data_IF_857775953860
#
_entry.id   IF_857775953860
#
_cell.length_a   1.000
_cell.length_b   1.000
_cell.length_c   1.000
_cell.angle_alpha   90.00
_cell.angle_beta   90.00
_cell.angle_gamma   90.00
#
_symmetry.space_group_name_H-M   'P 1'
#
loop_
_entity.id
_entity.type
_entity.pdbx_description
1 polymer ?
#
# COMPACT_ATOMS: atom_id res chain seq x y z
N UNK A 1 -1.57 -9.70 9.69
CA UNK A 1 -1.43 -8.00 10.72
C UNK A 1 -2.98 -7.97 10.99
N UNK A 2 -3.52 -7.74 10.09
CA UNK A 2 -4.75 -7.27 10.60
C UNK A 2 -5.77 -8.28 11.41
N UNK A 3 -5.56 -9.36 11.46
CA UNK A 3 -6.19 -10.93 12.17
C UNK A 3 -5.42 -10.31 13.33
N UNK A 4 -3.94 -10.00 13.63
CA UNK A 4 -3.66 -10.17 15.05
C UNK A 4 -3.68 -9.20 15.49
N UNK A 5 -4.07 -7.94 15.27
CA UNK A 5 -4.64 -6.66 15.94
C UNK A 5 -5.97 -6.96 16.52
N UNK A 6 -6.93 -7.86 16.04
CA UNK A 6 -8.04 -7.67 16.49
C UNK A 6 -8.42 -8.80 17.38
N UNK A 7 -7.16 -10.35 16.51
CA UNK A 7 -7.52 -11.86 17.76
C UNK A 7 -8.36 -12.40 16.44
N UNK A 8 -8.26 -14.12 16.52
CA UNK A 8 -8.94 -14.72 15.23
C UNK A 8 -10.24 -14.68 15.55
N UNK A 9 -11.02 -14.70 16.47
CA UNK A 9 -12.57 -14.96 16.55
C UNK A 9 -12.96 -13.59 16.20
N UNK A 10 -12.64 -12.37 16.49
CA UNK A 10 -13.01 -11.07 15.92
C UNK A 10 -12.61 -11.15 14.25
N UNK A 11 -11.85 -11.71 13.48
CA UNK A 11 -11.61 -11.41 12.72
C UNK A 11 -12.66 -12.17 11.77
N UNK A 12 -12.45 -13.16 12.25
CA UNK A 12 -13.60 -14.51 11.46
C UNK A 12 -15.08 -13.78 11.43
N UNK A 13 -15.56 -13.40 12.14
CA UNK A 13 -16.64 -12.80 12.30
C UNK A 13 -16.54 -11.42 11.04
N UNK A 14 -16.21 -10.84 11.60
CA UNK A 14 -16.15 -9.55 10.61
C UNK A 14 -15.63 -9.88 8.94
N UNK A 15 -14.75 -10.75 8.76
CA UNK A 15 -14.56 -11.46 7.27
C UNK A 15 -15.99 -12.39 6.62
N UNK A 16 -16.76 -12.71 7.62
CA UNK A 16 -18.14 -13.34 7.38
C UNK A 16 -18.77 -12.67 6.96
N UNK A 17 -19.19 -11.38 7.63
CA UNK A 17 -20.20 -10.23 7.19
C UNK A 17 -19.85 -9.60 6.56
N UNK A 18 -18.31 -9.35 6.09
CA UNK A 18 -17.60 -9.05 4.54
C UNK A 18 -18.49 -9.51 3.45
N UNK A 19 -18.02 -11.06 3.41
CA UNK A 19 -18.13 -12.21 2.48
C UNK A 19 -19.70 -12.00 1.75
N UNK A 20 -20.68 -11.66 3.08
CA UNK A 20 -22.15 -12.06 3.37
C UNK A 20 -22.43 -10.53 2.25
N UNK A 21 -22.17 -9.61 2.83
CA UNK A 21 -22.42 -7.90 1.93
C UNK A 21 -21.76 -7.28 1.03
N UNK A 22 -19.98 -8.34 0.54
CA UNK A 22 -19.70 -8.36 -0.65
C UNK A 22 -19.39 -9.52 -1.18
N UNK A 23 -19.76 -10.78 -1.55
CA UNK A 23 -19.59 -11.64 -2.48
C UNK A 23 -18.86 -11.15 -3.61
N UNK A 24 -18.07 -12.67 -3.99
CA UNK A 24 -17.15 -12.41 -4.86
C UNK A 24 -17.75 -12.43 -6.61
N UNK A 25 -17.16 -11.57 -7.27
CA UNK A 25 -17.93 -11.03 -9.01
C UNK A 25 -16.96 -11.46 -9.34
N UNK A 26 -15.30 -11.88 -9.36
CA UNK A 26 -14.92 -12.50 -10.18
C UNK A 26 -14.01 -14.11 -9.32
N UNK A 27 -13.57 -15.12 -10.37
CA UNK A 27 -13.42 -16.12 -10.58
C UNK A 27 -11.73 -15.86 -9.47
N UNK A 28 -11.43 -14.88 -9.90
CA UNK A 28 -9.78 -14.57 -9.52
C UNK A 28 -9.53 -14.29 -7.59
N UNK A 29 -9.43 -15.38 -6.53
CA UNK A 29 -9.27 -15.00 -5.69
C UNK A 29 -8.66 -13.80 -5.30
N UNK A 30 -7.85 -13.83 -5.93
CA UNK A 30 -6.39 -12.74 -5.82
C UNK A 30 -6.89 -11.27 -5.85
N UNK A 31 -7.78 -11.11 -6.72
CA UNK A 31 -8.96 -9.73 -6.49
C UNK A 31 -9.88 -9.51 -5.64
N UNK A 32 -10.30 -10.95 -5.03
CA UNK A 32 -11.25 -10.56 -3.77
C UNK A 32 -10.66 -10.11 -2.68
N UNK A 33 -11.64 -9.06 -2.21
CA UNK A 33 -10.96 -8.59 -0.63
C UNK A 33 -10.67 -6.96 -0.79
N UNK A 34 -10.59 -6.40 -1.94
CA UNK A 34 -10.66 -4.98 -2.78
C UNK A 34 -11.29 -3.96 -1.50
N UNK A 35 -12.58 -4.49 -1.38
CA UNK A 35 -13.34 -3.65 -0.90
C UNK A 35 -13.31 -3.62 0.85
N UNK A 36 -12.03 -4.72 1.37
CA UNK A 36 -12.34 -5.15 2.55
C UNK A 36 -11.80 -4.13 3.72
N UNK A 37 -11.13 -3.16 3.04
CA UNK A 37 -10.39 -2.05 3.78
C UNK A 37 -11.81 -0.90 4.31
N UNK A 38 -12.26 -0.77 3.38
CA UNK A 38 -13.71 -0.02 3.53
C UNK A 38 -14.46 -0.10 4.10
N UNK A 39 -15.01 -1.45 3.76
CA UNK A 39 -15.85 -2.29 4.88
C UNK A 39 -15.76 -2.20 6.46
N UNK A 40 -13.90 -2.01 7.01
CA UNK A 40 -13.63 -2.07 8.20
C UNK A 40 -13.60 -0.79 8.48
N UNK A 41 -13.55 0.14 7.86
CA UNK A 41 -13.90 1.98 7.73
C UNK A 41 -14.91 2.19 8.32
N UNK A 42 -16.18 1.34 8.11
CA UNK A 42 -18.02 1.64 8.59
C UNK A 42 -18.00 0.82 9.00
N UNK A 43 -17.41 -0.48 9.76
CA UNK A 43 -17.80 -1.59 10.62
C UNK A 43 -17.37 -0.93 12.49
N UNK A 44 -18.15 -0.24 12.81
CA UNK A 44 -18.58 0.40 14.16
C UNK A 44 -17.39 -0.40 15.52
N UNK A 45 -18.02 -2.16 15.54
CA UNK A 45 -16.93 -2.86 16.33
C UNK A 45 -15.70 -2.83 16.14
N UNK A 46 -15.20 -2.46 15.11
CA UNK A 46 -13.64 -2.29 14.99
C UNK A 46 -12.81 -1.01 15.15
N UNK A 47 -13.64 0.18 15.42
CA UNK A 47 -13.84 1.23 15.73
C UNK A 47 -12.10 1.81 17.22
N UNK A 48 -12.35 0.33 18.08
CA UNK A 48 -11.61 0.59 19.04
C UNK A 48 -10.30 0.33 18.37
N UNK A 49 -9.79 0.05 17.43
CA UNK A 49 -8.62 -0.12 16.26
C UNK A 49 -8.32 0.33 14.76
N UNK A 50 -8.71 2.21 15.13
CA UNK A 50 -8.96 2.83 14.07
C UNK A 50 -7.63 3.14 12.75
N UNK A 51 -6.89 2.70 12.90
CA UNK A 51 -5.36 2.11 11.94
C UNK A 51 -5.89 0.72 11.17
N UNK A 52 -6.82 -0.24 11.71
CA UNK A 52 -7.27 -1.05 11.06
C UNK A 52 -7.53 -1.24 9.71
N UNK A 53 -8.01 -0.33 9.16
CA UNK A 53 -8.52 -0.15 8.03
C UNK A 53 -7.16 -0.25 7.07
N UNK A 54 -6.55 0.63 7.55
CA UNK A 54 -5.13 1.05 6.39
C UNK A 54 -4.22 0.48 7.36
N UNK A 55 -4.19 -1.03 8.15
CA UNK A 55 -3.05 -1.71 7.58
C UNK A 55 -3.93 -2.57 6.59
N UNK A 56 -5.37 -2.88 6.72
CA UNK A 56 -5.48 -3.93 5.59
C UNK A 56 -5.71 -3.11 4.51
N UNK A 57 -5.50 -2.13 4.07
CA UNK A 57 -5.28 -1.66 2.81
C UNK A 57 -3.86 -1.76 2.08
N UNK A 58 -2.85 -1.60 3.30
CA UNK A 58 -1.20 -1.89 3.06
C UNK A 58 -1.37 -3.15 2.93
N UNK A 59 -1.57 -4.09 3.52
CA UNK A 59 -1.73 -5.68 3.46
C UNK A 59 -2.13 -6.26 1.73
N UNK A 60 -3.49 -5.57 1.81
CA UNK A 60 -3.85 -5.47 0.39
C UNK A 60 -2.89 -5.05 -0.95
N UNK A 61 -2.20 -3.66 -0.61
CA UNK A 61 -0.86 -3.44 -1.83
C UNK A 61 -0.09 -4.47 -1.41
N UNK A 62 0.31 -4.67 -0.92
CA UNK A 62 1.37 -5.84 -1.03
C UNK A 62 0.95 -6.83 -1.69
N UNK A 63 -0.31 -7.71 -1.31
CA UNK A 63 -0.87 -9.16 -2.40
C UNK A 63 -0.92 -8.15 -3.93
N UNK A 64 -1.05 -6.91 -4.21
CA UNK A 64 -1.72 -6.67 -5.79
C UNK A 64 -0.20 -6.57 -6.43
N UNK A 65 0.98 -5.81 -5.79
CA UNK A 65 2.11 -5.42 -6.02
C UNK A 65 3.02 -7.08 -6.19
N UNK A 66 2.47 -8.26 -5.32
CA UNK A 66 3.29 -9.74 -5.36
C UNK A 66 2.77 -10.04 -7.02
N UNK A 67 1.59 -9.69 -7.07
CA UNK A 67 0.60 -10.30 -8.32
C UNK A 67 0.79 -9.13 -10.01
N UNK A 68 1.33 -8.07 -9.26
CA UNK A 68 1.75 -7.54 -10.76
C UNK A 68 2.20 -7.88 -11.98
N UNK A 69 1.88 -6.94 -12.81
CA UNK A 69 2.56 -7.74 -14.23
C UNK A 69 4.28 -7.25 -13.90
N UNK A 70 4.79 -8.17 -14.62
CA UNK A 70 6.63 -8.47 -14.84
C UNK A 70 6.15 -7.24 -15.96
N UNK A 71 7.29 -6.05 -15.64
CA UNK A 71 7.82 -4.95 -16.50
C UNK A 71 9.73 -4.71 -16.26
N UNK A 72 9.90 -4.73 -16.71
CA UNK A 72 11.40 -4.61 -16.95
C UNK A 72 11.76 -3.23 -16.65
N UNK A 73 12.14 -2.91 -15.10
CA UNK A 73 12.73 -1.45 -14.99
C UNK A 73 13.42 -0.90 -15.67
N UNK A 74 13.08 0.16 -16.00
CA UNK A 74 14.43 1.31 -16.79
C UNK A 74 16.27 1.02 -16.30
N UNK A 75 16.66 0.92 -16.91
CA UNK A 75 18.40 0.99 -16.41
C UNK A 75 18.73 1.93 -16.05
N UNK A 76 19.40 2.10 -15.42
CA UNK A 76 19.74 3.37 -14.43
C UNK A 76 20.64 4.25 -15.58
N UNK A 77 21.44 3.92 -16.25
CA UNK A 77 22.44 4.46 -17.23
C UNK A 77 21.19 4.96 -18.43
N UNK A 78 20.09 4.53 -18.79
CA UNK A 78 19.70 5.10 -19.57
C UNK A 78 18.48 6.26 -19.38
N UNK A 79 18.18 5.98 -17.74
CA UNK A 79 17.69 6.96 -16.93
C UNK A 79 18.44 8.43 -16.63
N UNK A 80 19.70 8.01 -16.85
CA UNK A 80 20.71 9.20 -16.65
C UNK A 80 20.59 9.63 -18.10
N UNK A 81 20.84 9.13 -19.12
CA UNK A 81 20.86 9.28 -20.27
C UNK A 81 19.82 9.95 -20.76
N UNK A 82 18.58 9.76 -20.61
CA UNK A 82 17.16 10.31 -20.47
C UNK A 82 17.51 11.88 -20.39
N UNK A 83 17.43 11.80 -18.81
CA UNK A 83 17.00 13.18 -18.53
C UNK A 83 18.71 13.93 -18.39
N UNK A 84 19.89 13.73 -18.86
CA UNK A 84 20.58 14.41 -19.39
C UNK A 84 20.92 15.13 -20.66
N UNK A 85 19.77 14.25 -21.52
CA UNK A 85 19.55 14.66 -22.74
C UNK A 85 18.49 15.55 -23.08
N UNK A 86 17.85 15.91 -22.48
CA UNK A 86 16.46 16.34 -22.15
C UNK A 86 16.49 18.00 -21.77
N UNK A 87 16.32 18.83 -23.08
CA UNK A 87 16.10 20.15 -22.66
C UNK A 87 15.25 20.65 -21.98
N UNK A 88 13.89 19.69 -22.23
CA UNK A 88 13.25 19.99 -21.34
C UNK A 88 12.21 19.09 -20.58
N UNK A 89 12.33 19.46 -19.35
CA UNK A 89 11.49 18.53 -18.51
C UNK A 89 10.31 18.24 -18.36
N UNK A 90 9.60 19.55 -18.39
CA UNK A 90 8.31 19.48 -18.51
C UNK A 90 7.84 18.40 -19.32
N UNK A 91 8.17 17.95 -20.55
CA UNK A 91 7.34 17.33 -21.18
C UNK A 91 7.91 15.81 -20.97
N UNK A 92 8.60 15.19 -19.86
CA UNK A 92 8.92 14.34 -19.88
C UNK A 92 7.83 13.46 -18.56
N UNK A 93 6.88 12.32 -19.65
CA UNK A 93 6.54 11.10 -18.28
C UNK A 93 6.89 10.16 -18.18
N UNK A 94 7.02 9.86 -16.54
CA UNK A 94 7.31 8.69 -16.26
C UNK A 94 6.35 7.67 -15.90
N UNK A 95 6.56 6.79 -16.28
CA UNK A 95 5.38 5.79 -16.14
C UNK A 95 5.92 4.56 -15.22
N UNK A 96 5.34 4.74 -14.25
CA UNK A 96 5.53 3.76 -12.65
C UNK A 96 5.48 2.32 -13.21
N UNK A 97 6.31 1.66 -12.46
CA UNK A 97 6.17 -0.01 -12.13
C UNK A 97 4.85 0.09 -11.50
N UNK A 98 4.27 -1.24 -12.72
CA UNK A 98 2.56 -1.91 -12.16
C UNK A 98 2.40 -2.26 -11.02
N UNK A 99 3.28 -2.70 -9.96
CA UNK A 99 3.87 -2.90 -8.57
C UNK A 99 3.99 -2.18 -7.83
N UNK A 100 4.46 -0.86 -8.21
CA UNK A 100 4.22 0.36 -7.49
C UNK A 100 2.81 0.86 -6.87
N UNK A 101 2.60 1.10 -5.92
CA UNK A 101 1.35 1.88 -5.15
C UNK A 101 1.70 2.44 -3.61
N UNK A 102 1.02 3.37 -3.50
CA UNK A 102 1.25 4.25 -2.48
C UNK A 102 0.10 4.30 -1.37
N UNK A 103 0.23 4.89 -0.13
CA UNK A 103 -1.04 5.07 0.68
C UNK A 103 -0.71 5.85 1.86
N UNK A 104 -1.19 6.86 1.87
CA UNK A 104 -1.29 7.81 3.09
C UNK A 104 -2.20 7.28 4.00
N UNK A 105 -1.53 7.38 5.65
CA UNK A 105 -2.11 7.27 6.54
C UNK A 105 -2.22 8.16 7.53
N UNK A 106 -3.43 8.36 8.77
CA UNK A 106 -2.93 8.82 9.26
C UNK A 106 -2.17 8.43 11.18
N UNK A 107 -2.02 7.49 10.58
CA UNK A 107 -1.32 6.31 12.05
C UNK A 107 -0.01 6.25 10.90
N UNK A 108 0.69 5.47 11.54
CA UNK A 108 2.19 4.91 11.20
C UNK A 108 2.43 3.23 11.04
N UNK A 109 0.97 3.43 9.83
CA UNK A 109 1.04 1.91 9.70
C UNK A 109 1.89 1.29 9.11
N UNK A 110 3.12 1.32 8.15
CA UNK A 110 4.03 0.44 8.14
C UNK A 110 4.91 0.34 9.03
N UNK A 111 4.93 0.96 10.45
CA UNK A 111 6.06 1.04 11.74
C UNK A 111 4.83 -0.42 12.80
N UNK A 112 3.31 0.21 12.52
CA UNK A 112 2.12 -0.59 12.64
C UNK A 112 2.70 -2.42 12.40
N UNK A 113 2.73 -2.15 11.16
CA UNK A 113 3.04 -3.36 9.87
C UNK A 113 3.99 -4.40 10.73
N UNK A 114 5.17 -3.33 10.60
CA UNK A 114 6.72 -4.17 10.90
C UNK A 114 6.61 -4.49 12.59
N UNK A 115 6.40 -3.79 12.97
CA UNK A 115 6.39 -4.53 14.48
C UNK A 115 5.37 -5.91 14.91
N UNK A 116 4.49 -6.44 13.86
CA UNK A 116 3.76 -7.07 14.18
C UNK A 116 4.96 -8.31 13.80
N UNK A 117 5.58 -8.15 12.87
CA UNK A 117 7.02 -9.16 12.53
C UNK A 117 7.84 -9.72 13.27
N UNK A 118 7.77 -8.49 14.38
CA UNK A 118 9.09 -8.67 15.18
C UNK A 118 8.29 -9.48 16.37
N UNK A 119 8.66 -10.29 17.69
CA UNK A 119 8.56 -10.79 18.71
C UNK A 119 8.52 -9.24 19.91
N UNK A 120 7.20 -8.67 20.58
CA UNK A 120 7.00 -7.45 21.37
C UNK A 120 7.24 -6.15 20.82
N UNK A 121 7.45 -6.57 19.38
CA UNK A 121 7.62 -5.10 18.58
C UNK A 121 6.44 -3.99 18.53
N UNK A 122 5.54 -4.12 19.31
CA UNK A 122 4.35 -3.12 19.73
C UNK A 122 4.32 -2.62 20.63
N UNK A 123 5.24 -3.30 21.29
CA UNK A 123 5.23 -2.99 22.81
C UNK A 123 5.70 -1.04 23.36
N UNK A 124 6.69 -0.89 21.92
CA UNK A 124 7.00 0.67 22.39
C UNK A 124 6.65 1.47 20.97
N UNK A 125 5.57 0.75 20.28
CA UNK A 125 5.28 1.78 19.35
C UNK A 125 4.48 3.10 19.32
N UNK A 126 4.61 3.95 19.10
CA UNK A 126 3.21 5.26 19.08
C UNK A 126 2.67 5.16 17.79
N UNK A 127 1.07 4.34 17.94
CA UNK A 127 0.91 4.13 16.58
C UNK A 127 -0.17 5.81 15.65
N UNK A 128 -0.11 6.94 16.49
CA UNK A 128 -0.99 8.43 16.76
C UNK A 128 0.42 8.90 15.81
N UNK A 129 1.08 8.59 14.44
CA UNK A 129 1.58 9.62 14.21
C UNK A 129 1.40 9.17 12.46
N UNK A 130 1.30 10.26 11.61
CA UNK A 130 1.03 10.24 10.24
C UNK A 130 2.19 9.65 9.26
N UNK A 131 2.16 8.61 8.63
CA UNK A 131 3.10 8.18 7.59
C UNK A 131 2.24 7.47 6.15
N UNK A 132 3.40 7.60 5.40
CA UNK A 132 2.59 7.25 4.44
C UNK A 132 3.80 5.78 4.23
N UNK A 133 3.32 5.12 3.18
CA UNK A 133 3.85 3.57 2.62
C UNK A 133 3.78 3.59 1.09
N UNK A 134 5.16 3.30 0.51
CA UNK A 134 5.21 2.47 -0.34
C UNK A 134 5.79 1.52 -0.83
N UNK A 135 5.11 0.58 -1.84
CA UNK A 135 4.83 -0.84 -1.57
C UNK A 135 4.93 -0.86 -3.40
N UNK A 136 6.50 -1.60 -3.58
CA UNK A 136 6.58 -1.94 -4.70
C UNK A 136 7.22 -3.86 -4.80
N UNK A 137 7.17 -4.20 -5.56
CA UNK A 137 7.79 -5.75 -5.48
C UNK A 137 9.06 -5.52 -6.76
N UNK A 138 10.50 -5.88 -5.84
CA UNK A 138 11.89 -6.11 -6.84
C UNK A 138 11.79 -7.76 -7.25
N UNK A 139 12.11 -7.70 -7.90
CA UNK A 139 12.36 -9.48 -8.51
C UNK A 139 10.70 -10.27 -7.71
N UNK A 140 10.74 -11.18 -6.89
CA UNK A 140 10.13 -12.29 -6.18
C UNK A 140 9.66 -11.10 -5.10
N UNK A 141 10.63 -10.29 -4.69
CA UNK A 141 9.86 -9.83 -3.08
C UNK A 141 9.00 -8.58 -3.25
N UNK A 142 8.18 -8.49 -2.46
CA UNK A 142 7.61 -7.47 -1.80
C UNK A 142 8.05 -6.13 -0.95
N UNK A 143 8.47 -5.56 -1.05
CA UNK A 143 8.85 -4.21 -0.39
C UNK A 143 7.94 -3.08 0.03
N UNK A 144 8.16 -3.13 1.49
CA UNK A 144 7.52 -1.70 1.90
C UNK A 144 8.08 -0.67 2.50
N UNK A 145 7.96 0.38 2.52
CA UNK A 145 9.25 1.58 2.96
C UNK A 145 7.75 2.04 3.69
N UNK A 146 8.52 3.29 4.67
CA UNK A 146 7.95 4.45 5.29
C UNK A 146 8.69 5.48 4.61
N UNK A 147 7.52 6.37 3.84
CA UNK A 147 8.19 7.67 2.93
C UNK A 147 6.98 9.14 4.01
N UNK A 148 7.28 9.95 3.77
CA UNK A 148 6.63 11.17 3.68
C UNK A 148 4.82 11.49 2.97
N UNK A 149 4.80 12.33 3.56
CA UNK A 149 3.40 12.75 2.77
C UNK A 149 3.34 13.40 1.28
N UNK A 150 4.75 14.35 0.91
CA UNK A 150 5.07 14.77 0.32
C UNK A 150 5.32 14.15 -0.74
N UNK A 151 6.20 12.95 -0.52
CA UNK A 151 6.83 11.64 -1.46
C UNK A 151 5.08 10.96 -1.87
N UNK A 152 4.54 10.54 -1.44
CA UNK A 152 3.59 9.80 -1.54
C UNK A 152 2.33 10.71 -2.44
N UNK A 153 2.40 12.35 -2.47
CA UNK A 153 1.95 12.95 -3.40
C UNK A 153 2.49 13.44 -4.74
N UNK A 154 3.58 13.52 -4.72
CA UNK A 154 4.83 12.93 -5.62
C UNK A 154 4.67 11.94 -6.56
N UNK A 155 4.56 10.55 -5.81
CA UNK A 155 4.10 10.05 -6.61
C UNK A 155 3.06 9.59 -7.13
N UNK A 156 1.77 10.03 -6.07
CA UNK A 156 0.99 10.19 -6.96
C UNK A 156 0.78 10.48 -7.93
N UNK A 157 1.30 11.97 -7.92
CA UNK A 157 1.40 12.84 -9.27
C UNK A 157 1.45 12.38 -10.45
N UNK A 158 2.63 11.41 -10.07
CA UNK A 158 3.50 10.84 -11.49
C UNK A 158 2.83 9.68 -12.38
N UNK A 159 1.65 9.18 -10.87
CA UNK A 159 0.70 8.10 -11.47
C UNK A 159 -0.19 8.40 -11.87
N UNK A 160 -0.90 9.69 -12.09
CA UNK A 160 -1.70 10.37 -12.76
C UNK A 160 -0.66 11.04 -14.18
N UNK A 161 0.64 11.13 -14.46
CA UNK A 161 0.48 11.28 -15.53
C UNK A 161 1.17 12.62 -15.30
N UNK A 162 1.53 13.07 -14.48
CA UNK A 162 2.19 15.08 -14.46
C UNK A 162 3.48 14.62 -15.18
N UNK A 163 3.97 15.59 -15.57
CA UNK A 163 5.28 15.87 -16.12
C UNK A 163 5.90 16.28 -14.90
N UNK A 164 7.42 16.28 -15.20
CA UNK A 164 8.41 16.53 -14.32
C UNK A 164 8.31 18.20 -14.85
N UNK A 165 8.21 19.22 -13.98
CA UNK A 165 8.08 20.36 -13.94
C UNK A 165 9.76 21.12 -12.77
N UNK A 166 9.99 22.03 -12.74
CA UNK A 166 11.05 22.38 -12.40
C UNK A 166 10.68 23.08 -11.11
#
# INVERSE_FOLDING_TARGET
VTLQLVGDDFFRAMARLYVQACPPTSPMISEYGSGFARFIQGFDPAARVPYLADVARLERLRVRAYHAADTPPLEQHALIHTLSGQTDLGQLRLQLHPSLATLNSAYAVVAIWAAHRIEGGMATLNPWHAQGALVLRRGLEVKVFAIDSGSVAFIDSLNQGAVLEK
#
